data_IF_799570276763
#
_entry.id   IF_799570276763
#
_cell.length_a   1.000
_cell.length_b   1.000
_cell.length_c   1.000
_cell.angle_alpha   90.00
_cell.angle_beta   90.00
_cell.angle_gamma   90.00
#
_symmetry.space_group_name_H-M   'P 1'
#
loop_
_entity.id
_entity.type
_entity.pdbx_description
1 polymer ?
#
# COMPACT_ATOMS: atom_id res chain seq x y z
N UNK A 1 -4.71 3.84 9.46
CA UNK A 1 -5.66 2.44 8.53
C UNK A 1 -5.84 1.83 8.58
N UNK A 2 -6.58 0.86 8.11
CA UNK A 2 -6.75 -0.92 8.38
C UNK A 2 -6.56 -1.34 6.67
N UNK A 3 -5.22 -1.50 6.85
CA UNK A 3 -4.58 -2.41 5.51
C UNK A 3 -5.64 -3.56 4.89
N UNK A 4 -5.75 -3.97 5.29
CA UNK A 4 -7.09 -4.91 5.49
C UNK A 4 -8.15 -4.25 4.42
N UNK A 5 -8.78 -3.57 4.81
CA UNK A 5 -9.55 -2.90 3.63
C UNK A 5 -9.27 -2.54 2.46
N UNK A 6 -8.03 -2.04 2.52
CA UNK A 6 -7.21 -1.95 1.09
C UNK A 6 -6.71 -3.35 0.20
N UNK A 7 -6.43 -3.91 1.00
CA UNK A 7 -5.94 -5.25 0.48
C UNK A 7 -7.58 -5.79 0.56
N UNK A 8 -8.91 -5.83 0.53
CA UNK A 8 -10.02 -6.25 0.02
C UNK A 8 -10.44 -5.73 -1.20
N UNK A 9 -10.19 -4.16 -1.25
CA UNK A 9 -10.15 -3.51 -2.21
C UNK A 9 -9.22 -3.97 -3.88
N UNK A 10 -8.87 -4.21 -3.56
CA UNK A 10 -7.47 -4.38 -4.43
C UNK A 10 -8.11 -6.18 -4.89
N UNK A 11 -8.29 -7.47 -4.15
CA UNK A 11 -8.85 -8.10 -4.65
C UNK A 11 -9.89 -8.27 -5.67
N UNK A 12 -10.65 -7.31 -4.61
CA UNK A 12 -12.23 -7.10 -5.57
C UNK A 12 -11.95 -6.47 -6.71
N UNK A 13 -11.16 -5.48 -7.07
CA UNK A 13 -10.90 -4.83 -8.36
C UNK A 13 -10.43 -5.55 -9.40
N UNK A 14 -9.50 -6.45 -8.81
CA UNK A 14 -8.57 -7.23 -9.40
C UNK A 14 -8.32 -8.97 -9.77
N UNK A 15 -9.25 -9.59 -8.72
CA UNK A 15 -9.76 -11.00 -8.50
C UNK A 15 -8.27 -11.42 -8.36
N UNK A 16 -7.67 -10.82 -7.75
CA UNK A 16 -6.24 -11.65 -7.37
C UNK A 16 -6.40 -12.10 -6.21
N UNK A 17 -5.49 -13.28 -5.22
CA UNK A 17 -5.87 -13.97 -4.58
C UNK A 17 -5.16 -13.45 -3.52
N UNK A 18 -5.59 -13.39 -2.21
CA UNK A 18 -4.46 -12.92 -0.88
C UNK A 18 -3.51 -13.14 -1.12
N UNK A 19 -2.60 -14.51 -1.30
CA UNK A 19 -1.25 -14.90 -1.69
C UNK A 19 -0.51 -14.20 -2.66
N UNK A 20 -1.56 -13.95 -3.61
CA UNK A 20 -1.04 -13.50 -5.05
C UNK A 20 -0.29 -11.74 -4.45
N UNK A 21 -1.18 -10.85 -3.94
CA UNK A 21 -1.20 -9.64 -3.12
C UNK A 21 0.43 -9.85 -1.86
N UNK A 22 0.18 -10.90 -1.26
CA UNK A 22 1.17 -10.46 -0.43
C UNK A 22 2.63 -10.94 -0.96
N UNK A 23 2.59 -11.79 -2.13
CA UNK A 23 4.07 -11.93 -3.01
C UNK A 23 4.41 -10.86 -3.45
N UNK A 24 3.47 -10.12 -3.99
CA UNK A 24 4.04 -8.95 -4.55
C UNK A 24 4.13 -7.90 -3.63
N UNK A 25 3.58 -7.55 -2.94
CA UNK A 25 3.68 -6.63 -1.36
C UNK A 25 5.29 -7.22 -1.44
N UNK A 26 5.51 -8.45 -1.13
CA UNK A 26 6.92 -8.81 -0.62
C UNK A 26 8.01 -8.82 -1.62
N UNK A 27 7.62 -9.10 -2.77
CA UNK A 27 8.68 -8.56 -4.11
C UNK A 27 8.60 -7.03 -3.84
N UNK A 28 8.06 -6.21 -3.86
CA UNK A 28 8.09 -4.51 -3.48
C UNK A 28 8.65 -4.14 -2.43
N UNK A 29 8.86 -4.66 -1.18
CA UNK A 29 9.03 -4.48 0.00
C UNK A 29 10.93 -4.40 -0.45
N UNK A 30 11.08 -6.40 -0.55
CA UNK A 30 12.45 -6.02 -0.90
C UNK A 30 13.35 -5.26 -1.81
N UNK A 31 12.35 -4.68 -2.90
CA UNK A 31 13.28 -3.84 -3.98
C UNK A 31 13.31 -2.35 -3.62
N UNK A 32 12.51 -1.79 -2.46
CA UNK A 32 12.24 -0.95 -1.37
C UNK A 32 13.49 -0.53 -0.29
N UNK A 33 13.77 -1.62 -0.19
CA UNK A 33 14.64 -1.87 1.22
C UNK A 33 14.28 -1.70 2.69
N UNK A 34 12.81 -2.31 2.58
CA UNK A 34 11.96 -2.13 3.77
C UNK A 34 11.78 -0.69 4.46
N UNK A 35 11.95 0.35 3.87
CA UNK A 35 12.03 1.62 4.55
C UNK A 35 10.30 2.11 4.44
N UNK A 36 9.26 1.12 3.97
CA UNK A 36 7.93 1.95 3.54
C UNK A 36 7.26 1.29 3.97
N UNK A 37 6.10 1.63 4.38
CA UNK A 37 5.28 0.91 5.69
C UNK A 37 4.37 -0.09 4.46
N UNK A 38 3.84 -0.58 5.06
CA UNK A 38 2.58 -1.87 4.34
C UNK A 38 1.52 -0.90 2.97
N UNK A 39 1.14 0.18 4.03
CA UNK A 39 -0.22 0.54 3.16
C UNK A 39 0.70 1.46 1.91
N UNK A 40 1.53 2.21 2.13
CA UNK A 40 2.22 2.06 0.84
C UNK A 40 2.55 1.67 -0.23
N UNK A 41 3.12 0.00 0.37
CA UNK A 41 3.51 -0.77 -0.65
C UNK A 41 2.05 -0.93 -1.74
N UNK A 42 0.96 -1.11 -0.87
CA UNK A 42 -0.58 -1.53 -0.97
C UNK A 42 -0.86 -0.16 -2.40
N UNK A 43 -0.31 0.95 -1.86
CA UNK A 43 -0.99 2.08 -3.01
C UNK A 43 0.13 1.90 -3.88
N UNK A 44 1.14 1.51 -4.16
CA UNK A 44 2.34 0.96 -5.28
C UNK A 44 1.27 0.57 -6.10
N UNK A 45 0.91 -0.87 -5.43
CA UNK A 45 0.40 -2.27 -5.73
C UNK A 45 -1.30 -1.20 -6.70
N UNK A 46 -2.04 -0.93 -5.64
CA UNK A 46 -3.02 -0.33 -6.31
C UNK A 46 -2.65 0.03 -7.76
N UNK A 47 -1.97 1.47 -7.71
CA UNK A 47 -1.52 2.41 -8.81
C UNK A 47 -1.18 1.22 -10.50
N UNK A 48 -0.68 0.13 -10.00
CA UNK A 48 0.04 -0.20 -10.84
C UNK A 48 -0.69 -1.50 -11.38
N UNK A 49 -1.70 -1.90 -10.84
CA UNK A 49 -3.09 -3.02 -11.09
C UNK A 49 -4.18 -1.80 -11.54
N UNK A 50 -4.20 -0.35 -11.75
CA UNK A 50 -4.73 0.12 -12.11
C UNK A 50 -6.84 0.52 -11.00
N UNK A 51 -6.19 0.27 -10.37
CA UNK A 51 -7.41 0.26 -8.97
C UNK A 51 -7.70 1.68 -8.66
N UNK A 52 -8.41 1.82 -8.68
CA UNK A 52 -9.08 3.43 -8.42
C UNK A 52 -9.46 3.50 -6.73
N UNK A 53 -8.18 4.36 -6.04
CA UNK A 53 -7.84 4.23 -4.59
C UNK A 53 -7.86 5.93 -4.50
N UNK A 54 -8.58 6.57 -5.17
CA UNK A 54 -8.14 8.16 -5.03
C UNK A 54 -8.55 8.89 -3.13
N UNK A 55 -9.63 8.90 -3.09
CA UNK A 55 -9.88 9.26 -1.52
C UNK A 55 -9.37 8.51 -0.39
N UNK A 56 -8.62 7.41 -0.57
CA UNK A 56 -7.74 6.87 0.21
C UNK A 56 -6.24 6.89 0.20
N UNK A 57 -6.05 7.76 -0.85
CA UNK A 57 -4.65 7.89 -1.35
C UNK A 57 -4.32 8.99 -0.48
N UNK A 58 -4.67 9.93 -0.64
CA UNK A 58 -3.73 11.25 0.24
C UNK A 58 -4.08 11.20 1.49
N UNK A 59 -4.60 10.73 1.87
CA UNK A 59 -4.72 10.14 3.91
C UNK A 59 -3.46 9.88 3.87
N UNK A 60 -3.23 8.62 3.33
CA UNK A 60 -2.12 7.39 3.21
C UNK A 60 -1.02 8.22 3.05
N UNK A 61 -0.99 9.18 2.28
CA UNK A 61 0.55 10.16 1.90
C UNK A 61 0.74 10.61 3.08
N UNK A 62 -0.07 11.48 3.29
CA UNK A 62 -0.23 12.98 4.68
C UNK A 62 0.11 11.68 6.05
N UNK A 63 -0.14 10.74 6.37
CA UNK A 63 0.14 9.69 7.40
C UNK A 63 1.28 9.46 7.19
N UNK A 64 1.97 9.09 6.23
CA UNK A 64 3.43 8.32 5.91
C UNK A 64 4.03 9.81 5.88
N UNK A 65 4.04 10.92 5.73
CA UNK A 65 4.54 12.11 5.93
C UNK A 65 4.70 12.10 7.34
N UNK A 66 3.80 12.43 8.00
CA UNK A 66 3.86 12.78 9.04
C UNK A 66 4.34 11.94 9.97
N UNK A 67 4.34 10.30 10.31
CA UNK A 67 5.45 9.57 10.60
C UNK A 67 6.71 10.00 10.44
N UNK A 68 7.05 9.55 9.07
CA UNK A 68 8.17 10.68 8.54
C UNK A 68 9.05 11.57 9.42
N UNK A 69 8.28 12.72 9.26
CA UNK A 69 8.73 14.02 9.94
C UNK A 69 8.81 13.33 11.30
N UNK A 70 8.02 12.82 11.80
CA UNK A 70 7.96 12.51 13.51
C UNK A 70 9.04 12.03 13.92
N UNK A 71 9.74 11.01 13.27
CA UNK A 71 11.23 9.97 13.88
C UNK A 71 12.38 10.56 13.45
N UNK A 72 12.25 11.97 13.18
CA UNK A 72 13.72 12.48 12.65
C UNK A 72 13.49 13.81 13.65
N UNK A 73 12.82 14.13 14.52
CA UNK A 73 12.93 15.15 15.60
C UNK A 73 12.60 14.40 16.99
#
# INVERSE_FOLDING_TARGET
MNSEKFRRRIIEDTGLSRQEIDRIMEEKRVKLKERIPDELVLLIIAKELAVIVENEKDRCLDEWIYQGVKNRT
#
